data_IF_797099002157
#
_entry.id   IF_797099002157
#
_cell.length_a   1.000
_cell.length_b   1.000
_cell.length_c   1.000
_cell.angle_alpha   90.00
_cell.angle_beta   90.00
_cell.angle_gamma   90.00
#
_symmetry.space_group_name_H-M   'P 1'
#
loop_
_entity.id
_entity.type
_entity.pdbx_description
1 polymer ?
#
# COMPACT_ATOMS: atom_id res chain seq x y z
N UNK A 1 40.17 -8.77 -13.15
CA UNK A 1 38.61 -7.70 -13.17
C UNK A 1 38.01 -8.29 -13.11
N UNK A 2 37.19 -8.80 -11.55
CA UNK A 2 35.57 -9.30 -10.93
C UNK A 2 35.26 -8.10 -10.90
N UNK A 3 33.93 -7.85 -11.18
CA UNK A 3 32.90 -6.72 -10.67
C UNK A 3 32.02 -7.12 -9.55
N UNK A 4 32.62 -7.40 -8.58
CA UNK A 4 31.93 -7.71 -7.20
C UNK A 4 30.88 -6.80 -6.90
N UNK A 5 30.02 -6.46 -7.91
CA UNK A 5 28.64 -5.72 -7.03
C UNK A 5 28.27 -6.92 -6.32
N UNK A 6 28.28 -6.34 -5.26
CA UNK A 6 27.56 -6.95 -4.06
C UNK A 6 25.90 -6.13 -4.14
N UNK A 7 25.25 -6.99 -4.81
CA UNK A 7 24.04 -6.80 -5.04
C UNK A 7 23.48 -5.75 -3.94
N UNK A 8 23.57 -4.47 -3.39
CA UNK A 8 23.26 -3.78 -2.21
C UNK A 8 21.98 -4.07 -1.85
N UNK A 9 21.21 -4.85 -1.08
CA UNK A 9 20.00 -4.95 -0.63
C UNK A 9 19.38 -3.34 -0.50
N UNK A 10 18.74 -2.72 -1.47
CA UNK A 10 18.54 -1.25 -1.16
C UNK A 10 17.55 -1.10 -0.56
N UNK A 11 17.20 -1.56 1.29
CA UNK A 11 15.84 -1.01 1.86
C UNK A 11 14.95 0.24 1.43
N UNK A 12 15.81 1.26 0.73
CA UNK A 12 14.84 2.77 0.38
C UNK A 12 13.44 2.61 0.40
N UNK A 13 13.22 1.02 -0.52
CA UNK A 13 11.60 0.92 -1.16
C UNK A 13 10.48 0.55 0.02
N UNK A 14 11.24 -0.03 1.17
CA UNK A 14 10.05 -0.34 2.72
C UNK A 14 10.41 0.95 3.13
N UNK A 15 11.84 1.70 3.46
CA UNK A 15 11.84 2.92 4.32
C UNK A 15 10.75 4.12 3.75
N UNK A 16 10.44 4.12 2.12
CA UNK A 16 9.65 4.96 1.31
C UNK A 16 8.11 4.40 2.22
N UNK A 17 7.64 3.18 1.70
CA UNK A 17 6.58 2.72 2.31
C UNK A 17 6.22 3.15 3.64
N UNK A 18 7.31 2.77 4.04
CA UNK A 18 6.97 2.86 6.27
C UNK A 18 6.66 4.85 6.27
N UNK A 19 7.42 5.60 5.78
CA UNK A 19 7.10 6.89 5.70
C UNK A 19 5.97 7.51 5.58
N UNK A 20 5.91 7.28 4.07
CA UNK A 20 4.89 7.78 2.96
C UNK A 20 3.61 7.19 3.05
N UNK A 21 3.82 5.88 3.90
CA UNK A 21 1.83 4.93 3.49
C UNK A 21 2.16 4.85 5.23
N UNK A 22 2.76 4.45 6.06
CA UNK A 22 2.12 3.08 7.08
C UNK A 22 2.58 4.44 7.81
N UNK A 23 3.75 5.52 8.20
CA UNK A 23 3.64 5.99 9.30
C UNK A 23 2.20 7.15 9.74
N UNK A 24 1.84 7.39 8.20
CA UNK A 24 0.35 8.51 8.03
C UNK A 24 -0.82 7.99 8.81
N UNK A 25 -0.77 6.48 7.85
CA UNK A 25 -1.78 5.60 8.23
C UNK A 25 -2.01 5.25 9.76
N UNK A 26 -1.09 5.23 10.15
CA UNK A 26 -0.87 4.82 11.45
C UNK A 26 -1.59 5.79 12.28
N UNK A 27 -1.06 6.95 12.25
CA UNK A 27 -1.50 8.31 12.61
C UNK A 27 -2.80 8.24 12.53
N UNK A 28 -3.62 8.44 11.50
CA UNK A 28 -4.74 8.70 11.09
C UNK A 28 -5.71 7.41 12.16
N UNK A 29 -4.72 6.54 11.98
CA UNK A 29 -5.59 5.18 13.16
C UNK A 29 -5.86 5.44 14.08
N UNK A 30 -4.57 5.71 14.97
CA UNK A 30 -4.41 6.46 16.23
C UNK A 30 -5.53 7.79 16.46
N UNK A 31 -5.47 8.83 15.83
CA UNK A 31 -6.38 9.75 15.83
C UNK A 31 -7.69 9.70 16.36
N UNK A 32 -8.11 8.52 14.47
CA UNK A 32 -9.54 8.43 14.41
C UNK A 32 -10.16 6.86 14.31
N UNK A 33 -9.25 6.54 15.87
CA UNK A 33 -9.91 4.65 16.20
C UNK A 33 -10.94 4.43 15.73
N UNK A 34 -11.76 5.32 17.00
CA UNK A 34 -13.00 5.20 16.93
C UNK A 34 -14.14 5.00 16.10
N UNK A 35 -13.59 5.89 14.85
CA UNK A 35 -14.54 5.91 13.55
C UNK A 35 -14.34 5.12 12.40
N UNK A 36 -12.92 5.19 12.43
CA UNK A 36 -12.50 3.73 11.54
C UNK A 36 -13.04 2.37 12.47
N UNK A 37 -12.94 2.04 13.29
CA UNK A 37 -12.94 0.80 13.48
C UNK A 37 -14.75 0.51 13.87
N UNK A 38 -15.24 1.48 12.78
CA UNK A 38 -16.80 1.21 12.82
C UNK A 38 -16.93 0.35 11.16
N UNK A 39 -15.95 0.43 10.17
CA UNK A 39 -15.81 0.15 9.40
C UNK A 39 -14.88 -1.24 8.51
N UNK A 40 -15.04 -2.13 9.79
CA UNK A 40 -14.40 -3.15 9.16
C UNK A 40 -14.24 -3.87 7.81
N UNK A 41 -15.67 -3.82 7.18
CA UNK A 41 -16.25 -4.54 6.36
C UNK A 41 -15.80 -3.79 5.04
N UNK A 42 -15.77 -2.30 5.19
CA UNK A 42 -15.44 -1.63 4.26
C UNK A 42 -13.84 -2.00 3.77
N UNK A 43 -12.80 -2.07 5.13
CA UNK A 43 -11.31 -2.04 4.62
C UNK A 43 -11.30 -3.86 4.14
N UNK A 44 -11.85 -4.35 4.57
CA UNK A 44 -12.20 -5.74 4.03
C UNK A 44 -12.37 -5.96 2.72
N UNK A 45 -13.17 -4.98 1.81
CA UNK A 45 -13.86 -4.78 0.55
C UNK A 45 -12.90 -4.21 -0.21
N UNK A 46 -12.14 -3.04 0.16
CA UNK A 46 -11.51 -2.54 -0.33
C UNK A 46 -10.28 -3.40 -0.56
N UNK A 47 -9.69 -3.72 0.52
CA UNK A 47 -8.34 -4.58 0.47
C UNK A 47 -8.72 -6.01 -0.90
N UNK A 48 -9.61 -6.46 -1.02
CA UNK A 48 -10.06 -7.46 -1.67
C UNK A 48 -10.39 -7.33 -3.45
N UNK A 49 -10.62 -5.80 -3.32
CA UNK A 49 -11.08 -5.70 -4.77
C UNK A 49 -10.12 -4.79 -5.20
N UNK A 50 -9.20 -3.99 -4.38
CA UNK A 50 -7.74 -3.47 -4.95
C UNK A 50 -6.50 -4.58 -5.62
N UNK A 51 -6.35 -6.02 -4.79
CA UNK A 51 -5.98 -7.35 -5.11
C UNK A 51 -6.48 -7.65 -5.92
N UNK A 52 -7.51 -8.05 -6.40
CA UNK A 52 -8.43 -8.48 -7.07
C UNK A 52 -8.27 -7.82 -8.68
N UNK A 53 -8.04 -6.59 -8.32
CA UNK A 53 -7.70 -6.51 -9.65
C UNK A 53 -6.49 -5.39 -10.42
N UNK A 54 -5.71 -5.06 -9.28
CA UNK A 54 -4.48 -4.87 -9.31
C UNK A 54 -3.00 -5.63 -9.58
N UNK A 55 -3.39 -7.23 -8.83
CA UNK A 55 -2.48 -8.21 -8.49
C UNK A 55 -2.39 -8.57 -10.24
N UNK A 56 -3.81 -9.30 -10.62
CA UNK A 56 -3.51 -9.58 -12.10
C UNK A 56 -3.29 -8.60 -13.11
N UNK A 57 -3.41 -7.00 -12.73
CA UNK A 57 -3.04 -6.28 -13.82
C UNK A 57 -1.06 -5.69 -13.83
N UNK A 58 -0.86 -6.45 -12.62
CA UNK A 58 0.51 -5.72 -12.40
C UNK A 58 1.66 -7.24 -12.79
N UNK A 59 0.40 -8.60 -12.80
CA UNK A 59 0.96 -9.29 -13.23
C UNK A 59 1.18 -9.68 -14.75
N UNK A 60 0.22 -9.14 -15.25
CA UNK A 60 0.04 -9.29 -17.20
C UNK A 60 1.17 -8.24 -17.53
N UNK A 61 1.48 -6.96 -16.78
CA UNK A 61 2.30 -5.92 -17.23
C UNK A 61 3.79 -6.10 -17.09
N UNK A 62 4.14 -7.28 -15.98
CA UNK A 62 5.82 -8.00 -16.18
C UNK A 62 5.46 -8.77 -16.95
N UNK A 63 5.03 -9.51 -16.97
CA UNK A 63 4.82 -10.75 -18.43
C UNK A 63 4.72 -10.27 -19.99
N UNK A 64 3.95 -9.46 -19.88
CA UNK A 64 4.10 -8.67 -21.13
C UNK A 64 5.60 -7.17 -21.69
N UNK A 65 6.22 -7.19 -20.16
CA UNK A 65 7.47 -6.77 -20.12
C UNK A 65 7.05 -4.93 -20.49
N UNK A 66 6.13 -4.99 -20.26
CA UNK A 66 5.57 -3.35 -19.87
C UNK A 66 6.14 -2.62 -19.12
N UNK A 67 6.23 -3.71 -18.12
CA UNK A 67 6.81 -3.13 -16.53
C UNK A 67 7.77 -4.11 -16.08
N UNK A 68 8.82 -3.79 -15.26
CA UNK A 68 9.80 -4.43 -14.82
C UNK A 68 10.20 -3.67 -13.85
N UNK A 69 10.54 -4.62 -12.48
CA UNK A 69 11.26 -4.17 -11.02
C UNK A 69 13.00 -4.27 -11.30
N UNK A 70 13.57 -3.04 -10.69
CA UNK A 70 14.91 -3.11 -11.14
C UNK A 70 15.57 -3.57 -10.20
N UNK A 71 16.89 -4.29 -10.78
CA UNK A 71 17.55 -5.36 -10.10
C UNK A 71 18.14 -4.59 -8.43
N UNK A 72 17.75 -4.93 -7.80
CA UNK A 72 18.34 -4.95 -6.08
C UNK A 72 17.44 -3.58 -5.52
N UNK A 73 15.84 -3.50 -5.98
CA UNK A 73 14.64 -2.85 -5.35
C UNK A 73 13.82 -3.48 -4.62
N UNK A 74 13.82 -4.85 -4.47
CA UNK A 74 12.98 -5.53 -3.58
C UNK A 74 13.44 -6.77 -2.97
N UNK A 75 13.75 -7.09 -1.49
CA UNK A 75 14.30 -8.05 -1.03
C UNK A 75 13.68 -9.12 -0.70
N UNK A 76 12.29 -9.48 -0.82
CA UNK A 76 11.42 -10.29 -0.51
C UNK A 76 11.13 -11.54 -1.62
N UNK A 77 10.80 -12.71 -1.34
CA UNK A 77 10.85 -13.24 -2.00
C UNK A 77 9.48 -13.23 -3.21
N UNK A 78 9.60 -13.84 -4.95
CA UNK A 78 8.58 -13.18 -5.51
C UNK A 78 7.74 -14.26 -5.89
N UNK A 79 6.12 -13.63 -5.57
CA UNK A 79 5.28 -14.82 -6.06
C UNK A 79 4.31 -14.41 -7.71
N UNK A 80 3.97 -14.95 -8.42
CA UNK A 80 3.61 -14.72 -9.44
C UNK A 80 4.15 -14.10 -9.82
N UNK A 81 6.17 -13.70 -10.39
CA UNK A 81 6.83 -12.81 -11.01
C UNK A 81 6.89 -11.37 -10.38
N UNK A 82 6.11 -11.12 -9.07
CA UNK A 82 5.74 -9.98 -8.54
C UNK A 82 6.45 -9.88 -6.97
N UNK A 83 7.10 -9.14 -6.69
CA UNK A 83 8.09 -9.09 -5.25
C UNK A 83 7.08 -8.72 -4.25
N UNK A 84 7.18 -9.36 -2.98
CA UNK A 84 6.13 -9.50 -1.95
C UNK A 84 6.07 -8.26 -1.87
N UNK A 85 7.06 -7.02 -1.94
CA UNK A 85 6.61 -5.47 -1.05
C UNK A 85 5.22 -5.22 -1.84
N UNK A 86 5.14 -5.47 -3.42
CA UNK A 86 4.27 -4.57 -4.34
C UNK A 86 2.92 -5.32 -3.85
N UNK A 87 2.88 -6.82 -2.93
CA UNK A 87 1.28 -6.66 -2.54
C UNK A 87 1.10 -6.06 -0.94
N UNK A 88 2.49 -5.91 -0.49
CA UNK A 88 2.17 -4.85 0.61
C UNK A 88 1.60 -3.73 -0.06
N UNK A 89 2.38 -3.13 -0.81
CA UNK A 89 2.28 -1.54 -1.26
C UNK A 89 0.39 -1.55 -1.67
N UNK A 90 0.31 -2.35 -2.73
CA UNK A 90 -1.16 -2.55 -3.34
C UNK A 90 -2.20 -2.72 -1.48
N UNK A 91 -1.84 -3.26 -0.68
CA UNK A 91 -2.94 -3.51 0.68
C UNK A 91 -3.19 -2.02 1.27
N UNK A 92 -1.62 -1.60 1.49
CA UNK A 92 -1.51 -0.57 2.59
C UNK A 92 -1.66 0.26 2.19
N UNK A 93 -1.83 1.22 0.88
CA UNK A 93 -2.23 1.81 0.14
C UNK A 93 -3.39 1.98 -0.59
N UNK A 94 -4.19 0.79 -0.41
CA UNK A 94 -5.51 0.93 -0.17
C UNK A 94 -6.02 1.13 0.79
N UNK A 95 -5.84 0.69 2.34
CA UNK A 95 -6.08 1.11 3.81
C UNK A 95 -5.86 2.54 3.49
N UNK A 96 -4.42 3.03 3.17
CA UNK A 96 -4.32 4.25 3.94
C UNK A 96 -5.37 5.12 3.09
N UNK A 97 -5.50 5.06 1.56
CA UNK A 97 -6.59 5.66 0.83
C UNK A 97 -7.97 5.86 1.16
N UNK A 98 -8.28 5.01 2.17
CA UNK A 98 -9.86 4.35 2.48
C UNK A 98 -9.86 4.94 4.18
N UNK A 99 -8.88 4.97 4.73
CA UNK A 99 -8.94 5.87 6.03
C UNK A 99 -8.48 6.97 5.72
N UNK A 100 -8.22 7.03 4.65
CA UNK A 100 -8.24 9.35 4.14
C UNK A 100 -9.66 9.38 4.23
N UNK A 101 -10.48 8.84 2.75
CA UNK A 101 -11.65 8.76 2.71
C UNK A 101 -12.96 8.49 4.08
N UNK A 102 -12.71 7.68 4.98
CA UNK A 102 -13.28 7.91 5.70
C UNK A 102 -13.11 8.68 6.84
N UNK A 103 -12.31 9.33 7.20
CA UNK A 103 -11.66 10.49 8.53
C UNK A 103 -12.05 11.84 7.75
N UNK A 104 -11.89 11.68 6.32
CA UNK A 104 -12.80 13.07 5.20
C UNK A 104 -14.24 13.14 5.98
N UNK A 105 -14.26 12.32 5.39
CA UNK A 105 -15.96 11.98 5.46
C UNK A 105 -16.65 12.39 6.92
N UNK A 106 -15.36 12.15 8.34
CA UNK A 106 -16.10 12.48 9.03
C UNK A 106 -16.32 13.37 9.54
N UNK A 107 -14.99 14.44 9.38
CA UNK A 107 -14.85 15.82 9.53
C UNK A 107 -15.56 16.76 8.96
N UNK A 108 -15.89 16.52 7.19
CA UNK A 108 -16.93 16.73 6.76
C UNK A 108 -18.67 16.97 7.41
N UNK A 109 -18.92 16.13 7.69
CA UNK A 109 -20.05 15.69 8.46
C UNK A 109 -20.14 16.32 9.90
N UNK A 110 -19.11 16.59 10.43
CA UNK A 110 -19.08 16.89 11.61
C UNK A 110 -19.17 18.78 11.63
N UNK A 111 -18.91 19.21 10.87
CA UNK A 111 -18.93 20.82 10.42
C UNK A 111 -20.22 21.11 9.87
N UNK A 112 -20.60 20.25 9.19
CA UNK A 112 -22.21 20.69 8.54
C UNK A 112 -23.04 20.51 9.64
N UNK A 113 -23.38 19.72 10.61
CA UNK A 113 -24.40 19.85 11.72
C UNK A 113 -24.69 20.77 12.45
N UNK A 114 -25.83 21.53 12.12
CA UNK A 114 -26.30 22.71 13.13
C UNK A 114 -26.32 22.83 14.00
N UNK A 115 -25.76 23.85 14.88
CA UNK A 115 -25.37 24.19 16.34
C UNK A 115 -26.64 24.07 17.08
#
# INVERSE_FOLDING_TARGET
MRENRSVATNWNYLIWLGLFVWAPTALLWLAFYRVLAQFPRTFGLVILGACAVSVPWDVVAVRTRIWRFPSGCCVGPRVFELPIEEYLFIIFVSVYVATLTLVIRHLTRARLAPS
#
